data_IF_286586179068
#
_entry.id   IF_286586179068
#
_cell.length_a   1.000
_cell.length_b   1.000
_cell.length_c   1.000
_cell.angle_alpha   90.00
_cell.angle_beta   90.00
_cell.angle_gamma   90.00
#
_symmetry.space_group_name_H-M   'P 1'
#
loop_
_entity.id
_entity.type
_entity.pdbx_description
1 polymer ?
#
# COMPACT_ATOMS: atom_id res chain seq x y z
N UNK A 1 -3.67 28.44 -11.60
CA UNK A 1 -3.37 27.56 -11.41
C UNK A 1 -2.48 27.11 -9.86
N UNK A 2 -2.11 25.52 -9.98
CA UNK A 2 -1.71 25.10 -8.48
C UNK A 2 -0.37 24.73 -8.59
N UNK A 3 0.51 24.49 -7.68
CA UNK A 3 1.88 24.07 -7.50
C UNK A 3 2.17 23.25 -6.60
N UNK A 4 2.44 21.84 -7.52
CA UNK A 4 2.76 20.43 -6.97
C UNK A 4 3.92 20.93 -5.73
N UNK A 5 3.21 20.13 -4.56
CA UNK A 5 4.07 20.38 -3.38
C UNK A 5 5.40 19.31 -3.17
N UNK A 6 5.65 18.72 -4.03
CA UNK A 6 7.05 17.53 -4.00
C UNK A 6 7.97 18.14 -4.90
N UNK A 7 7.66 18.87 -5.97
CA UNK A 7 8.48 19.61 -7.11
C UNK A 7 8.01 20.91 -7.60
N UNK A 8 7.54 21.20 -6.92
CA UNK A 8 7.08 22.89 -7.22
C UNK A 8 6.41 23.01 -8.62
N UNK A 9 6.52 22.13 -9.46
CA UNK A 9 5.54 21.94 -11.04
C UNK A 9 4.40 22.71 -10.78
N UNK A 10 3.96 23.67 -11.78
CA UNK A 10 2.52 24.24 -11.98
C UNK A 10 2.06 23.48 -12.77
N UNK A 11 0.03 23.07 -12.76
CA UNK A 11 -0.31 22.66 -12.29
C UNK A 11 -1.62 23.00 -13.07
N UNK A 12 -2.35 22.94 -13.92
CA UNK A 12 -3.97 23.11 -13.95
C UNK A 12 -4.54 21.91 -12.70
N UNK A 13 -5.38 22.84 -12.12
CA UNK A 13 -6.63 22.52 -10.60
C UNK A 13 -7.30 21.11 -11.13
N UNK A 14 -7.79 20.92 -12.14
CA UNK A 14 -7.73 19.61 -12.80
C UNK A 14 -6.81 18.29 -13.07
N UNK A 15 -5.42 18.65 -12.92
CA UNK A 15 -4.62 17.82 -13.20
C UNK A 15 -4.04 17.25 -12.08
N UNK A 16 -4.14 17.84 -10.77
CA UNK A 16 -3.35 18.15 -9.42
C UNK A 16 -4.48 17.26 -8.58
N UNK A 17 -4.27 15.79 -8.01
CA UNK A 17 -4.97 15.58 -6.74
C UNK A 17 -4.42 16.42 -5.94
N UNK A 18 -5.35 16.31 -4.62
CA UNK A 18 -5.55 16.65 -3.56
C UNK A 18 -4.82 15.85 -2.64
N UNK A 19 -3.76 16.31 -1.69
CA UNK A 19 -3.56 15.49 -0.48
C UNK A 19 -4.83 15.12 0.55
N UNK A 20 -4.16 13.55 1.14
CA UNK A 20 -5.79 13.25 1.53
C UNK A 20 -5.77 14.31 3.30
N UNK A 21 -6.97 14.10 3.67
CA UNK A 21 -7.51 15.09 5.51
C UNK A 21 -6.79 13.40 6.17
N UNK A 22 -6.77 12.43 5.77
CA UNK A 22 -5.78 11.03 6.65
C UNK A 22 -4.79 11.03 6.75
N UNK A 23 -4.06 11.74 7.79
CA UNK A 23 -2.22 11.33 8.13
C UNK A 23 -1.45 10.37 7.96
N UNK A 24 -2.49 9.08 8.06
CA UNK A 24 -1.53 7.91 7.10
C UNK A 24 -1.57 8.03 6.07
N UNK A 25 -2.07 8.33 5.10
CA UNK A 25 -2.05 8.55 3.39
C UNK A 25 -1.26 9.37 3.35
N UNK A 26 -0.64 10.60 3.89
CA UNK A 26 0.06 11.74 3.36
C UNK A 26 1.67 10.92 3.85
N UNK A 27 1.59 9.86 4.98
CA UNK A 27 2.82 9.53 5.46
C UNK A 27 3.06 8.52 4.39
N UNK A 28 1.68 7.49 4.03
CA UNK A 28 2.23 6.47 2.99
C UNK A 28 2.89 7.17 1.44
N UNK A 29 2.50 8.73 1.30
CA UNK A 29 3.08 9.01 0.06
C UNK A 29 3.98 9.58 0.28
N UNK A 30 4.56 9.90 1.20
CA UNK A 30 5.96 11.13 1.55
C UNK A 30 6.66 11.03 1.99
N UNK A 31 6.57 9.56 2.71
CA UNK A 31 7.74 8.45 3.12
C UNK A 31 8.10 7.72 2.03
N UNK A 32 6.99 6.92 0.83
CA UNK A 32 7.65 6.41 -0.20
C UNK A 32 8.37 7.16 -1.22
N UNK A 33 8.03 8.49 -1.18
CA UNK A 33 8.75 9.17 -2.02
C UNK A 33 10.17 9.64 -1.43
N UNK A 34 10.46 9.64 -0.43
CA UNK A 34 11.78 9.86 -0.06
C UNK A 34 12.43 8.66 -0.02
N UNK A 35 11.74 7.38 0.15
CA UNK A 35 12.86 5.99 0.24
C UNK A 35 12.91 6.03 -1.13
N UNK A 36 12.28 6.37 -2.60
CA UNK A 36 12.33 6.30 -3.80
C UNK A 36 12.80 7.36 -4.44
N UNK A 37 14.16 7.92 -3.45
CA UNK A 37 14.53 8.93 -3.42
C UNK A 37 14.41 10.40 -4.05
N UNK A 38 13.19 10.54 -4.33
CA UNK A 38 12.57 11.64 -5.17
C UNK A 38 12.59 12.95 -3.92
N UNK A 39 11.73 12.69 -2.91
CA UNK A 39 12.98 14.24 -1.54
C UNK A 39 13.35 13.49 -0.46
N UNK A 40 14.01 14.58 0.40
CA UNK A 40 14.33 14.08 1.32
C UNK A 40 13.54 13.91 2.59
N UNK A 41 13.79 12.92 3.77
CA UNK A 41 12.44 12.54 4.60
C UNK A 41 12.52 13.56 5.80
N UNK A 42 13.35 14.46 6.11
CA UNK A 42 13.08 15.96 6.65
C UNK A 42 12.14 16.92 5.79
N UNK A 43 12.15 16.52 4.93
CA UNK A 43 11.25 17.73 4.01
C UNK A 43 9.63 16.99 4.09
N UNK A 44 9.58 15.54 3.85
CA UNK A 44 8.93 14.63 3.85
C UNK A 44 7.76 14.93 5.18
N UNK A 45 8.86 14.43 6.48
CA UNK A 45 8.05 15.02 7.49
C UNK A 45 7.60 16.61 8.32
N UNK A 46 8.12 17.22 7.14
CA UNK A 46 7.49 18.91 7.26
C UNK A 46 6.19 18.70 6.75
N UNK A 47 6.25 17.99 5.79
CA UNK A 47 5.05 18.48 4.60
C UNK A 47 4.09 16.98 5.29
N UNK A 48 4.23 16.13 5.75
CA UNK A 48 3.02 15.24 6.58
C UNK A 48 1.76 16.22 7.43
N UNK A 49 2.00 17.22 8.02
CA UNK A 49 1.44 17.87 8.56
C UNK A 49 0.36 19.20 7.51
N UNK A 50 0.89 19.95 6.85
CA UNK A 50 0.38 21.01 5.77
C UNK A 50 -0.13 20.17 4.81
N UNK A 51 0.43 19.19 4.52
CA UNK A 51 -0.62 18.59 3.59
C UNK A 51 -2.05 18.14 4.48
N UNK A 52 -2.18 17.45 5.26
CA UNK A 52 -3.27 16.98 5.69
C UNK A 52 -4.01 18.57 6.52
N UNK A 53 -3.30 19.42 7.08
CA UNK A 53 -3.96 20.51 6.97
C UNK A 53 -4.57 21.59 6.16
N UNK A 54 -4.28 21.41 4.70
CA UNK A 54 -4.06 22.42 4.00
C UNK A 54 -4.82 22.23 2.87
N UNK A 55 -4.19 20.33 2.43
CA UNK A 55 -5.19 19.30 1.19
C UNK A 55 -4.21 19.53 0.01
N UNK A 56 -3.22 20.46 0.78
CA UNK A 56 -1.90 20.00 -0.57
C UNK A 56 -2.43 19.62 -2.02
N UNK A 57 -1.84 20.07 -3.12
CA UNK A 57 -1.76 19.43 -4.63
C UNK A 57 -0.30 18.74 -4.68
N UNK A 58 -0.10 17.61 -5.50
CA UNK A 58 0.10 16.88 -5.64
C UNK A 58 0.13 16.55 -7.25
N UNK A 59 1.20 16.09 -8.13
CA UNK A 59 1.04 15.46 -9.36
C UNK A 59 0.89 14.03 -9.55
N UNK A 60 -0.07 13.37 -10.50
CA UNK A 60 -0.55 12.45 -10.53
C UNK A 60 0.70 11.76 -10.81
N UNK A 61 2.30 12.08 -11.36
CA UNK A 61 3.47 11.31 -11.82
C UNK A 61 3.91 10.99 -10.12
N UNK A 62 3.50 11.52 -9.27
CA UNK A 62 4.23 11.25 -7.80
C UNK A 62 3.10 10.17 -7.00
N UNK A 63 1.84 9.99 -7.51
CA UNK A 63 1.03 9.08 -6.92
C UNK A 63 1.74 7.97 -7.61
N UNK A 64 2.18 8.16 -9.22
CA UNK A 64 1.89 7.07 -9.39
C UNK A 64 3.72 6.20 -9.30
N UNK A 65 4.86 7.00 -9.14
CA UNK A 65 6.07 6.63 -8.45
C UNK A 65 6.06 6.09 -6.56
N UNK A 66 4.76 6.84 -6.42
CA UNK A 66 5.20 6.26 -4.73
C UNK A 66 4.73 4.97 -4.68
N UNK A 67 3.32 4.66 -5.45
CA UNK A 67 2.71 3.11 -5.36
C UNK A 67 3.95 2.43 -6.34
N UNK A 68 4.47 2.64 -7.05
CA UNK A 68 5.64 1.88 -7.82
C UNK A 68 6.73 1.47 -6.77
N UNK A 69 7.00 2.36 -6.38
CA UNK A 69 8.63 2.01 -5.20
C UNK A 69 7.28 1.00 -4.35
N UNK A 70 6.52 1.29 -3.37
CA UNK A 70 5.57 0.21 -3.13
C UNK A 70 5.87 -1.18 -3.68
N UNK A 71 5.09 -1.32 -5.25
CA UNK A 71 5.16 -2.29 -5.61
C UNK A 71 6.38 -3.27 -6.06
N UNK A 72 7.51 -2.24 -5.82
CA UNK A 72 8.92 -2.68 -5.85
C UNK A 72 9.31 -3.75 -4.32
N UNK A 73 9.32 -2.92 -3.47
CA UNK A 73 9.47 -3.18 -2.30
C UNK A 73 8.44 -4.91 -1.96
N UNK A 74 7.53 -4.84 -2.69
CA UNK A 74 6.65 -6.49 -2.57
C UNK A 74 7.68 -7.23 -3.29
N UNK A 75 7.82 -6.96 -4.46
CA UNK A 75 8.43 -8.04 -5.50
C UNK A 75 9.92 -8.24 -5.23
N UNK A 76 10.74 -7.30 -4.69
CA UNK A 76 11.71 -7.63 -4.24
C UNK A 76 11.76 -8.58 -2.81
N UNK A 77 10.38 -8.83 -2.38
CA UNK A 77 10.38 -9.96 -1.12
C UNK A 77 9.69 -10.88 -1.50
N UNK A 78 9.54 -11.08 -2.94
CA UNK A 78 8.63 -12.13 -3.91
C UNK A 78 6.84 -12.50 -3.95
N UNK A 79 6.70 -11.01 -3.41
CA UNK A 79 4.78 -10.68 -3.08
C UNK A 79 4.78 -10.19 -4.53
N UNK A 80 3.92 -10.49 -5.11
CA UNK A 80 3.52 -9.52 -6.57
C UNK A 80 2.15 -9.13 -6.43
N UNK A 81 1.30 -8.25 -6.89
CA UNK A 81 -0.21 -7.90 -6.99
C UNK A 81 -0.29 -8.76 -8.00
N UNK A 82 -2.07 -9.34 -8.05
CA UNK A 82 -2.75 -9.82 -8.96
C UNK A 82 -3.63 -9.14 -9.61
N UNK A 83 -3.63 -10.03 -10.97
CA UNK A 83 -4.33 -9.12 -11.88
C UNK A 83 -5.63 -9.87 -12.33
N UNK A 84 -6.71 -9.25 -11.38
CA UNK A 84 -8.28 -9.98 -11.45
C UNK A 84 -8.87 -9.29 -12.91
N UNK A 85 -9.78 -10.39 -13.61
CA UNK A 85 -10.45 -9.67 -14.78
C UNK A 85 -11.41 -8.68 -14.03
N UNK A 86 -11.51 -7.51 -14.52
CA UNK A 86 -12.71 -7.10 -14.24
C UNK A 86 -13.07 -5.99 -15.36
N UNK A 87 -14.65 -6.80 -16.45
CA UNK A 87 -14.94 -5.96 -16.73
C UNK A 87 -15.75 -4.79 -17.13
N UNK A 88 -15.30 -3.82 -16.14
CA UNK A 88 -15.67 -2.62 -15.93
C UNK A 88 -14.67 -1.71 -16.43
N UNK A 89 -13.24 -2.14 -16.27
CA UNK A 89 -12.59 -1.76 -16.78
C UNK A 89 -11.99 -1.67 -18.53
N UNK A 90 -11.41 -0.62 -19.27
CA UNK A 90 -10.77 -0.83 -20.66
C UNK A 90 -10.17 -1.80 -20.72
N UNK A 91 -9.10 -2.23 -19.94
CA UNK A 91 -8.43 -3.43 -20.05
C UNK A 91 -9.11 -5.05 -19.91
N UNK A 92 -9.74 -4.69 -19.11
CA UNK A 92 -10.69 -6.09 -18.72
C UNK A 92 -9.84 -6.73 -17.90
N UNK A 93 -9.11 -6.08 -16.50
CA UNK A 93 -8.14 -6.41 -15.86
C UNK A 93 -7.89 -5.42 -15.37
N UNK A 94 -7.89 -5.70 -13.17
CA UNK A 94 -7.51 -4.66 -12.57
C UNK A 94 -6.75 -5.09 -11.43
N UNK A 95 -5.48 -4.55 -11.69
CA UNK A 95 -4.20 -5.11 -10.75
C UNK A 95 -4.63 -4.61 -9.51
N UNK A 96 -4.45 -5.70 -8.47
CA UNK A 96 -4.64 -5.37 -7.42
C UNK A 96 -4.11 -5.73 -5.90
N UNK A 97 -3.95 -5.34 -4.41
CA UNK A 97 -3.27 -6.55 -3.23
C UNK A 97 -3.62 -6.12 -2.71
N UNK A 98 -3.94 -7.50 -1.22
CA UNK A 98 -4.42 -7.76 -0.74
C UNK A 98 -3.57 -7.57 1.02
N UNK A 99 -4.03 -7.32 2.10
CA UNK A 99 -3.65 -6.58 3.13
C UNK A 99 -2.43 -7.51 3.62
N UNK A 100 -2.78 -8.94 3.17
CA UNK A 100 -1.52 -10.16 3.39
C UNK A 100 -0.44 -9.83 3.14
N UNK A 101 -0.65 -9.47 1.58
CA UNK A 101 0.75 -9.46 0.97
C UNK A 101 1.47 -8.62 0.93
N UNK A 102 1.46 -7.59 2.18
CA UNK A 102 2.23 -6.02 2.21
C UNK A 102 3.24 -6.62 3.27
N UNK A 103 4.72 -6.58 2.91
CA UNK A 103 5.54 -7.02 3.78
C UNK A 103 5.66 -5.98 4.90
N UNK A 104 5.98 -6.71 6.08
CA UNK A 104 5.41 -6.34 7.43
C UNK A 104 6.89 -5.14 7.69
N UNK A 105 8.10 -5.53 7.43
CA UNK A 105 9.14 -4.71 7.35
C UNK A 105 9.09 -3.19 6.51
N UNK A 106 8.53 -3.42 5.47
CA UNK A 106 7.80 -1.82 4.84
C UNK A 106 6.99 -1.32 5.32
N UNK A 107 6.31 -1.58 6.54
CA UNK A 107 5.44 -1.19 6.57
C UNK A 107 6.30 -0.64 8.52
N UNK A 108 6.78 -1.18 8.86
CA UNK A 108 7.99 -1.55 10.19
C UNK A 108 8.81 0.04 9.63
N UNK A 109 9.34 0.09 8.63
CA UNK A 109 10.09 1.06 7.89
C UNK A 109 8.99 2.23 7.67
N UNK A 110 8.00 2.43 7.17
CA UNK A 110 7.23 3.73 7.30
C UNK A 110 6.93 4.25 8.30
N UNK A 111 6.89 3.16 9.46
CA UNK A 111 6.37 3.41 10.71
C UNK A 111 7.55 4.18 11.60
N UNK A 112 8.39 3.58 11.50
CA UNK A 112 9.92 3.83 11.60
C UNK A 112 9.97 5.54 10.98
N UNK A 113 10.40 5.73 10.00
CA UNK A 113 10.46 7.13 9.34
C UNK A 113 8.83 8.33 9.45
N UNK A 114 8.03 7.52 9.78
CA UNK A 114 6.74 8.64 10.20
C UNK A 114 7.23 9.25 11.62
N UNK A 115 7.87 8.55 12.28
CA UNK A 115 8.49 9.47 13.62
C UNK A 115 7.62 9.39 14.78
N UNK A 116 6.43 8.14 15.08
CA UNK A 116 5.71 8.27 15.71
C UNK A 116 4.31 9.11 15.78
N UNK A 117 4.42 9.70 14.60
CA UNK A 117 3.30 10.76 14.01
C UNK A 117 2.34 10.56 13.83
N UNK A 118 2.36 8.79 13.59
CA UNK A 118 0.98 7.95 13.57
C UNK A 118 1.32 6.66 13.40
N UNK A 119 0.64 5.69 13.38
CA UNK A 119 0.54 4.28 13.19
C UNK A 119 0.00 4.08 11.52
N UNK A 120 0.94 3.75 10.39
CA UNK A 120 0.38 2.66 9.57
C UNK A 120 0.33 1.50 9.58
N UNK A 121 -1.26 0.84 9.12
CA UNK A 121 -1.10 -0.74 8.99
C UNK A 121 -0.94 -1.23 7.58
N UNK A 122 -0.55 -2.10 7.41
CA UNK A 122 -0.81 -2.93 5.88
C UNK A 122 -1.76 -2.35 5.09
N UNK A 123 -2.73 -2.51 5.95
CA UNK A 123 -4.39 -2.35 5.40
C UNK A 123 -4.79 -0.87 4.60
N UNK A 124 -3.62 -0.18 5.01
CA UNK A 124 -3.72 1.54 4.45
C UNK A 124 -2.45 1.28 3.28
N UNK A 125 -1.15 0.51 3.28
CA UNK A 125 -0.52 0.53 2.15
C UNK A 125 -1.28 0.11 1.20
N UNK A 126 -2.03 -1.13 1.19
CA UNK A 126 -2.51 -2.06 0.52
C UNK A 126 -3.75 -1.30 -0.32
N UNK A 127 -4.73 -0.27 0.60
CA UNK A 127 -5.58 0.72 -0.18
C UNK A 127 -4.64 1.69 -0.67
N UNK A 128 -3.94 2.44 -0.53
CA UNK A 128 -2.98 3.28 -0.92
C UNK A 128 -2.49 2.88 -2.24
N UNK A 129 -2.03 1.52 -2.74
CA UNK A 129 -1.39 1.23 -3.71
C UNK A 129 -2.52 0.48 -4.78
N UNK A 130 -4.21 0.13 -4.26
CA UNK A 130 -5.08 0.06 -4.93
C UNK A 130 -5.77 1.08 -5.53
N UNK A 131 -5.75 2.37 -4.67
CA UNK A 131 -6.66 3.38 -5.49
C UNK A 131 -5.16 4.66 -6.33
N UNK A 132 -4.41 4.22 -6.50
CA UNK A 132 -3.69 4.19 -7.18
C UNK A 132 -3.00 3.53 -8.41
N UNK A 133 -3.13 2.09 -8.04
CA UNK A 133 -2.98 0.91 -9.33
C UNK A 133 -4.23 0.96 -10.38
N UNK A 134 -5.85 1.72 -9.56
CA UNK A 134 -7.24 1.66 -10.18
C UNK A 134 -7.06 2.95 -11.50
N UNK A 135 -6.29 4.42 -10.88
CA UNK A 135 -6.11 4.74 -11.69
C UNK A 135 -4.94 5.06 -12.86
N UNK A 136 -3.94 4.74 -12.21
CA UNK A 136 -2.62 4.92 -13.11
C UNK A 136 -2.10 3.70 -14.18
N UNK A 137 -2.37 2.20 -13.11
CA UNK A 137 -1.27 0.95 -13.72
C UNK A 137 -1.65 1.59 -15.38
N UNK A 138 -2.90 1.48 -16.08
CA UNK A 138 -3.44 1.42 -17.25
C UNK A 138 -2.93 2.72 -18.03
N UNK A 139 -2.09 3.69 -17.38
CA UNK A 139 -2.12 5.05 -18.22
C UNK A 139 -0.40 5.63 -18.36
N UNK A 140 -0.04 6.32 -19.17
CA UNK A 140 1.29 7.07 -19.24
C UNK A 140 1.96 7.42 -18.47
N UNK A 141 0.83 7.72 -17.10
CA UNK A 141 1.21 8.21 -15.96
C UNK A 141 2.36 7.48 -14.82
N UNK A 142 2.05 5.82 -15.26
CA UNK A 142 2.48 4.75 -14.49
C UNK A 142 3.66 4.31 -15.95
N UNK A 143 5.19 4.79 -16.02
CA UNK A 143 6.02 4.30 -16.56
C UNK A 143 6.35 3.10 -16.51
N UNK A 144 6.37 2.31 -17.43
CA UNK A 144 7.05 0.80 -17.97
C UNK A 144 8.10 0.80 -17.07
N UNK A 145 7.74 0.38 -15.71
CA UNK A 145 9.12 -0.18 -15.29
C UNK A 145 9.72 -1.31 -15.83
N UNK A 146 10.76 -1.20 -16.38
CA UNK A 146 11.58 -2.38 -17.28
C UNK A 146 11.28 -3.29 -16.64
N UNK A 147 10.71 -4.29 -17.10
CA UNK A 147 9.88 -5.62 -16.23
C UNK A 147 11.67 -6.66 -16.34
N UNK A 148 12.03 -6.57 -14.96
CA UNK A 148 12.77 -7.91 -14.55
C UNK A 148 12.04 -8.97 -14.47
N UNK A 149 11.49 -9.86 -15.63
CA UNK A 149 10.75 -10.50 -16.04
C UNK A 149 11.75 -11.78 -15.50
N UNK A 150 11.17 -12.39 -14.27
CA UNK A 150 11.90 -13.27 -13.71
C UNK A 150 10.91 -14.35 -14.04
N UNK A 151 11.43 -15.09 -15.51
CA UNK A 151 10.35 -15.81 -16.37
C UNK A 151 10.54 -17.21 -16.10
N UNK A 152 9.49 -17.64 -15.28
CA UNK A 152 9.53 -19.04 -14.73
C UNK A 152 9.56 -20.05 -16.21
N UNK A 153 10.61 -19.96 -16.45
CA UNK A 153 10.97 -20.84 -18.06
C UNK A 153 10.72 -20.84 -19.81
N UNK A 154 11.72 -20.37 -19.83
CA UNK A 154 12.11 -20.61 -21.17
C UNK A 154 13.60 -20.92 -21.27
N UNK A 155 13.84 -22.10 -22.01
CA UNK A 155 15.19 -22.81 -22.30
C UNK A 155 15.97 -22.23 -23.43
N UNK A 156 16.76 -21.05 -23.39
CA UNK A 156 17.70 -21.14 -24.48
C UNK A 156 18.69 -21.07 -23.94
N UNK A 157 19.89 -22.43 -24.47
CA UNK A 157 21.39 -22.34 -24.41
C UNK A 157 21.56 -21.34 -25.04
N UNK A 158 22.70 -20.53 -24.19
CA UNK A 158 23.64 -19.65 -25.19
C UNK A 158 25.10 -20.02 -24.56
N UNK A 159 26.50 -20.33 -25.34
CA UNK A 159 27.81 -20.37 -24.79
C UNK A 159 28.04 -19.65 -24.32
N UNK A 160 28.91 -20.16 -23.25
CA UNK A 160 29.83 -19.08 -22.46
C UNK A 160 31.17 -19.39 -23.64
N UNK A 161 31.84 -18.06 -24.24
CA UNK A 161 32.46 -18.48 -24.68
C UNK A 161 33.17 -17.22 -23.53
N UNK A 162 34.83 -17.12 -23.12
CA UNK A 162 35.90 -16.50 -22.43
C UNK A 162 36.19 -15.57 -23.10
N UNK A 163 36.64 -14.16 -22.29
CA UNK A 163 36.85 -13.04 -22.99
C UNK A 163 37.25 -11.39 -21.50
N UNK A 164 38.54 -11.62 -21.28
CA UNK A 164 39.22 -10.30 -21.37
C UNK A 164 38.88 -9.75 -20.04
N UNK A 165 40.34 -10.26 -18.81
CA UNK A 165 40.25 -9.14 -17.56
C UNK A 165 41.47 -8.29 -17.75
N UNK A 166 40.96 -6.69 -17.42
CA UNK A 166 42.16 -6.09 -17.45
C UNK A 166 41.80 -4.68 -17.10
N UNK A 167 42.12 -3.96 -16.24
CA UNK A 167 43.04 -3.69 -15.15
C UNK A 167 42.91 -2.68 -14.48
N UNK A 168 43.44 -2.67 -13.69
CA UNK A 168 43.13 -1.47 -12.03
C UNK A 168 43.87 -0.03 -12.57
N UNK A 169 43.30 1.12 -12.23
CA UNK A 169 44.01 2.32 -11.41
C UNK A 169 43.27 3.27 -10.59
N UNK A 170 43.85 2.67 -8.97
CA UNK A 170 43.18 3.73 -8.09
C UNK A 170 44.28 5.19 -8.13
N UNK A 171 43.59 5.86 -7.77
CA UNK A 171 44.29 7.05 -6.47
C UNK A 171 43.43 7.88 -6.22
N UNK A 172 43.78 8.59 -5.01
CA UNK A 172 43.08 9.67 -3.81
C UNK A 172 43.84 10.82 -4.11
N UNK A 173 42.86 12.03 -3.54
CA UNK A 173 43.70 13.09 -3.06
C UNK A 173 43.40 13.31 -1.84
N UNK A 174 43.87 14.63 -1.18
CA UNK A 174 44.17 14.31 0.32
C UNK A 174 44.28 15.97 1.04
N UNK A 175 43.80 16.41 1.54
CA UNK A 175 44.08 17.70 2.33
C UNK A 175 44.05 18.96 1.39
N UNK A 176 43.56 20.24 2.33
CA UNK A 176 43.80 21.33 3.27
C UNK A 176 42.73 21.31 3.85
N UNK A 177 41.87 21.06 5.11
CA UNK A 177 42.71 21.81 6.26
C UNK A 177 42.67 23.39 6.51
N UNK A 178 41.63 24.07 7.45
CA UNK A 178 42.20 25.41 7.79
C UNK A 178 41.39 25.24 9.22
N UNK A 179 41.86 25.74 10.42
CA UNK A 179 41.60 26.09 11.90
C UNK A 179 41.40 27.87 12.68
N UNK A 180 40.47 27.81 13.55
CA UNK A 180 40.45 28.42 14.33
C UNK A 180 39.21 28.19 15.76
N UNK A 181 39.70 27.99 16.86
CA UNK A 181 40.21 29.14 17.80
C UNK A 181 38.57 29.38 18.44
N UNK A 182 37.92 28.80 20.11
CA UNK A 182 38.64 29.82 20.78
C UNK A 182 37.86 30.71 21.23
N UNK A 183 37.69 31.19 22.50
CA UNK A 183 37.50 31.07 24.34
C UNK A 183 35.70 30.38 24.40
N UNK A 184 35.52 29.96 25.50
CA UNK A 184 35.68 30.26 27.00
C UNK A 184 34.90 31.74 27.56
N UNK A 185 33.94 31.46 28.47
CA UNK A 185 34.10 30.77 29.60
C UNK A 185 32.49 30.34 29.78
N UNK A 186 32.13 30.34 31.16
CA UNK A 186 31.80 31.04 32.54
C UNK A 186 30.64 30.42 32.75
N UNK A 187 30.17 31.32 34.54
CA UNK A 187 29.14 30.45 35.48
C UNK A 187 27.77 31.19 35.88
N UNK A 188 26.68 30.79 36.14
CA UNK A 188 26.69 30.45 37.72
C UNK A 188 25.36 29.50 37.72
N UNK A 189 25.25 28.67 38.62
CA UNK A 189 23.65 28.36 39.50
C UNK A 189 23.58 28.73 40.66
N UNK A 190 22.23 28.43 40.98
CA UNK A 190 21.96 27.71 42.59
C UNK A 190 20.98 27.22 42.68
N UNK A 191 20.92 25.86 43.66
CA UNK A 191 19.89 25.17 44.27
C UNK A 191 18.52 25.73 44.86
N UNK A 192 17.50 25.20 45.17
CA UNK A 192 17.74 24.33 46.17
C UNK A 192 16.30 23.82 46.77
N UNK A 193 15.69 22.68 47.24
CA UNK A 193 14.82 22.02 47.60
C UNK A 193 13.93 20.75 46.52
N UNK A 194 14.16 19.54 46.92
CA UNK A 194 13.62 18.51 48.07
C UNK A 194 12.86 18.48 48.94
N UNK A 195 11.66 17.93 48.58
CA UNK A 195 11.07 16.91 49.98
C UNK A 195 11.36 15.60 49.40
N UNK A 196 11.11 14.92 49.82
CA UNK A 196 11.21 13.09 49.91
C UNK A 196 9.97 12.68 50.86
N UNK A 197 9.23 11.55 50.64
CA UNK A 197 8.52 10.83 51.21
C UNK A 197 8.11 9.61 50.34
N UNK A 198 8.29 8.57 51.02
CA UNK A 198 8.20 6.56 50.24
C UNK A 198 6.93 6.05 50.32
N UNK A 199 6.68 5.14 49.25
CA UNK A 199 6.26 3.62 50.03
C UNK A 199 6.25 2.50 48.53
N UNK A 200 6.71 1.67 49.10
CA UNK A 200 6.73 0.29 48.80
C UNK A 200 6.39 -0.32 47.68
N UNK A 201 7.39 -1.21 47.51
CA UNK A 201 7.44 -2.52 46.31
C UNK A 201 5.78 -2.85 46.65
N UNK A 202 5.29 -3.54 45.32
CA UNK A 202 4.95 -4.81 44.97
C UNK A 202 5.72 -5.14 44.25
N UNK A 203 5.66 -6.68 43.75
CA UNK A 203 5.96 -7.46 42.57
C UNK A 203 4.52 -8.24 42.39
N UNK A 204 4.22 -8.06 41.12
CA UNK A 204 3.22 -9.07 40.43
C UNK A 204 3.79 -9.48 39.04
N UNK A 205 4.45 -10.65 39.06
CA UNK A 205 4.61 -11.73 37.97
C UNK A 205 4.68 -10.83 36.49
N UNK A 206 5.48 -11.34 35.65
CA UNK A 206 5.96 -11.14 34.22
C UNK A 206 4.83 -12.52 33.70
N UNK A 207 3.70 -12.10 33.08
CA UNK A 207 3.24 -13.08 32.42
C UNK A 207 3.42 -12.24 31.40
N UNK A 208 4.24 -12.81 30.49
CA UNK A 208 4.87 -12.59 29.19
C UNK A 208 3.85 -13.60 28.22
N UNK A 209 3.13 -12.85 27.61
CA UNK A 209 2.10 -13.78 26.78
C UNK A 209 2.89 -13.89 24.94
N UNK A 210 3.73 -14.64 25.22
CA UNK A 210 4.37 -15.16 24.04
C UNK A 210 3.41 -15.75 22.97
N UNK A 211 2.95 -15.20 22.17
CA UNK A 211 1.46 -15.31 21.32
C UNK A 211 2.53 -15.88 19.97
N UNK A 212 2.70 -17.14 20.32
CA UNK A 212 3.31 -18.18 19.59
C UNK A 212 2.55 -18.13 18.18
N UNK A 213 3.58 -17.37 17.12
CA UNK A 213 3.54 -16.91 15.83
C UNK A 213 3.48 -18.43 14.86
N UNK A 214 1.88 -19.19 15.28
CA UNK A 214 1.18 -20.07 14.18
C UNK A 214 1.15 -18.63 12.75
N UNK A 215 2.11 -19.08 12.39
CA UNK A 215 1.77 -18.37 10.79
C UNK A 215 0.70 -19.08 9.93
N UNK A 216 -0.67 -18.92 10.20
CA UNK A 216 -1.73 -19.72 9.68
C UNK A 216 -1.75 -19.55 8.19
N UNK A 217 -0.95 -19.64 7.62
CA UNK A 217 -0.90 -19.42 5.84
C UNK A 217 -2.57 -20.34 5.40
N UNK A 218 -2.75 -19.15 4.81
CA UNK A 218 -4.70 -19.59 4.23
C UNK A 218 -4.06 -20.39 2.94
N UNK A 219 -3.89 -21.46 2.81
CA UNK A 219 -3.74 -22.66 2.04
C UNK A 219 -4.61 -22.00 0.62
N UNK A 220 -3.58 -21.88 -0.75
CA UNK A 220 -4.32 -21.57 -1.75
C UNK A 220 -5.69 -22.64 -1.93
N UNK A 221 -7.16 -22.30 -2.62
CA UNK A 221 -8.40 -22.75 -2.20
C UNK A 221 -8.08 -23.59 -3.47
N UNK A 222 -8.10 -25.61 -2.90
CA UNK A 222 -7.76 -26.51 -3.85
C UNK A 222 -8.61 -26.28 -5.02
N UNK A 223 -8.21 -26.14 -6.35
CA UNK A 223 -8.46 -26.37 -7.51
C UNK A 223 -9.82 -27.27 -7.78
N UNK A 224 -9.81 -28.48 -7.22
CA UNK A 224 -10.57 -29.29 -7.08
C UNK A 224 -11.99 -28.87 -6.72
N UNK A 225 -11.85 -28.27 -5.00
CA UNK A 225 -12.93 -27.25 -4.25
C UNK A 225 -13.68 -26.27 -5.52
N UNK A 226 -13.07 -25.22 -6.01
CA UNK A 226 -13.62 -24.86 -6.95
C UNK A 226 -14.31 -25.16 -7.86
N UNK A 227 -14.26 -26.88 -8.51
CA UNK A 227 -15.34 -27.51 -8.90
C UNK A 227 -16.48 -28.37 -8.40
N UNK A 228 -16.35 -27.95 -6.99
CA UNK A 228 -17.20 -28.74 -6.44
C UNK A 228 -18.64 -27.52 -6.14
N UNK A 229 -19.54 -28.50 -5.76
CA UNK A 229 -21.18 -27.83 -5.56
C UNK A 229 -21.20 -27.23 -3.74
N UNK A 230 -21.55 -26.46 -3.24
CA UNK A 230 -21.24 -26.29 -1.80
C UNK A 230 -22.84 -26.22 -1.32
N UNK A 231 -23.70 -26.81 -0.04
CA UNK A 231 -24.61 -26.30 0.08
C UNK A 231 -25.16 -25.32 1.38
N UNK A 232 -25.43 -24.15 0.85
CA UNK A 232 -25.25 -22.88 2.33
C UNK A 232 -26.34 -22.46 2.27
N UNK A 233 -26.58 -22.54 3.62
CA UNK A 233 -27.72 -21.88 4.41
C UNK A 233 -28.00 -20.70 3.23
N UNK A 234 -29.45 -20.28 3.07
CA UNK A 234 -29.63 -18.63 2.35
C UNK A 234 -29.44 -17.69 2.90
N UNK A 235 -29.36 -17.89 4.61
CA UNK A 235 -29.40 -16.70 5.67
C UNK A 235 -27.77 -16.63 5.69
N UNK A 236 -26.61 -17.32 5.19
CA UNK A 236 -25.39 -17.18 4.78
C UNK A 236 -25.37 -16.14 3.68
N UNK A 237 -25.78 -17.24 2.75
CA UNK A 237 -25.21 -16.52 0.99
C UNK A 237 -25.80 -15.23 1.33
N UNK A 238 -27.00 -14.37 1.77
CA UNK A 238 -27.25 -12.82 1.88
C UNK A 238 -26.11 -12.27 2.91
N UNK A 239 -25.22 -12.74 3.13
CA UNK A 239 -24.67 -11.73 3.77
C UNK A 239 -23.56 -11.07 2.92
N UNK A 240 -23.25 -11.80 1.90
CA UNK A 240 -22.53 -11.61 0.45
C UNK A 240 -23.60 -10.13 0.54
N UNK A 241 -24.16 -10.66 -0.38
CA UNK A 241 -25.27 -9.11 -1.28
C UNK A 241 -25.59 -8.30 0.33
N UNK A 242 -24.94 -7.90 0.52
CA UNK A 242 -25.08 -5.78 1.49
C UNK A 242 -24.63 -5.12 0.66
N UNK A 243 -23.57 -5.25 -0.50
CA UNK A 243 -22.94 -4.37 -2.02
C UNK A 243 -23.35 -5.08 -2.67
N UNK A 244 -23.59 -4.22 -3.60
CA UNK A 244 -23.63 -4.41 -5.12
C UNK A 244 -22.31 -5.08 -6.13
N UNK A 245 -22.57 -6.75 -6.32
CA UNK A 245 -21.02 -7.12 -6.78
C UNK A 245 -20.68 -6.39 -7.96
N UNK A 246 -21.25 -5.42 -9.05
CA UNK A 246 -20.65 -4.95 -10.13
C UNK A 246 -20.01 -3.51 -9.54
N UNK A 247 -20.30 -2.96 -8.27
CA UNK A 247 -19.49 -1.53 -7.69
C UNK A 247 -19.56 -1.13 -6.26
N UNK A 248 -19.63 -2.20 -5.56
CA UNK A 248 -18.93 -2.21 -4.45
C UNK A 248 -19.95 -1.21 -3.19
N UNK A 249 -21.61 -0.43 -4.37
CA UNK A 249 -22.09 0.42 -3.23
C UNK A 249 -23.40 -0.40 -2.69
N UNK A 250 -23.47 0.17 -1.53
CA UNK A 250 -23.97 -0.48 -0.55
C UNK A 250 -25.52 -0.16 -0.82
N UNK A 251 -26.26 -1.60 -0.84
CA UNK A 251 -27.52 -2.25 -1.21
C UNK A 251 -28.52 -1.80 -0.26
N UNK A 252 -29.87 -1.24 -0.83
CA UNK A 252 -30.72 -0.60 -0.16
C UNK A 252 -31.91 -2.28 0.39
N UNK A 253 -31.44 -3.03 -0.31
CA UNK A 253 -31.86 -4.88 0.02
C UNK A 253 -31.52 -5.53 -1.27
N UNK A 254 -31.90 -7.23 -0.94
CA UNK A 254 -31.44 -8.18 -1.58
C UNK A 254 -32.59 -9.23 -1.07
N UNK A 255 -32.78 -10.29 -2.37
CA UNK A 255 -34.26 -11.21 -1.91
C UNK A 255 -33.56 -12.24 -2.48
N UNK A 256 -33.52 -13.58 -1.49
CA UNK A 256 -33.46 -15.28 -2.34
C UNK A 256 -34.53 -15.38 -2.49
N UNK A 257 -34.76 -15.82 -3.66
CA UNK A 257 -35.27 -16.80 -4.57
C UNK A 257 -35.26 -18.32 -5.01
N UNK A 258 -35.98 -19.31 -4.55
CA UNK A 258 -35.15 -20.61 -5.19
C UNK A 258 -35.82 -21.07 -6.46
N UNK A 259 -35.18 -21.01 -7.26
CA UNK A 259 -35.86 -21.24 -9.41
C UNK A 259 -35.47 -22.94 -9.53
N UNK A 260 -36.32 -23.71 -9.25
CA UNK A 260 -35.60 -24.90 -9.30
C UNK A 260 -34.66 -25.65 -8.41
N UNK A 261 -33.66 -26.10 -8.99
CA UNK A 261 -31.89 -26.48 -8.50
C UNK A 261 -31.45 -25.12 -7.50
N UNK A 262 -31.56 -23.59 -8.41
CA UNK A 262 -30.48 -22.63 -8.72
C UNK A 262 -31.06 -21.50 -7.29
N UNK A 263 -30.28 -21.08 -6.30
CA UNK A 263 -30.84 -20.08 -5.40
C UNK A 263 -30.09 -19.23 -6.60
N UNK A 264 -31.38 -18.09 -6.31
CA UNK A 264 -31.55 -16.42 -7.41
C UNK A 264 -31.70 -15.81 -6.70
N UNK A 265 -30.91 -14.44 -6.49
CA UNK A 265 -30.95 -13.50 -5.51
C UNK A 265 -30.99 -12.20 -6.61
N UNK A 266 -32.48 -11.74 -5.92
CA UNK A 266 -32.49 -10.66 -6.81
C UNK A 266 -32.30 -9.20 -5.86
N UNK A 267 -31.69 -8.20 -6.68
CA UNK A 267 -31.57 -6.75 -6.04
C UNK A 267 -30.98 -5.45 -7.11
N UNK A 268 -31.13 -4.15 -5.92
CA UNK A 268 -31.38 -3.64 -6.89
C UNK A 268 -30.58 -2.34 -6.19
N UNK A 269 -29.13 -1.73 -7.45
CA UNK A 269 -28.57 -0.84 -6.95
C UNK A 269 -28.63 0.71 -7.83
N UNK A 270 -29.01 1.39 -7.44
CA UNK A 270 -29.16 3.33 -7.31
C UNK A 270 -28.02 3.84 -8.00
N UNK A 271 -26.66 2.71 -8.49
CA UNK A 271 -25.32 3.56 -9.10
C UNK A 271 -24.97 2.73 -10.04
N UNK A 272 -25.65 1.66 -10.31
CA UNK A 272 -25.53 0.64 -11.83
C UNK A 272 -26.75 0.80 -12.55
N UNK A 273 -28.00 0.48 -11.82
CA UNK A 273 -29.34 0.52 -12.92
C UNK A 273 -30.36 1.22 -11.71
N UNK A 274 -31.55 1.75 -12.43
CA UNK A 274 -32.80 1.89 -11.57
C UNK A 274 -33.51 0.44 -11.94
N UNK A 275 -33.04 -0.71 -12.31
CA UNK A 275 -34.02 -1.94 -12.99
C UNK A 275 -33.06 -2.66 -11.77
N UNK A 276 -34.37 -3.76 -11.37
CA UNK A 276 -33.69 -5.00 -10.83
C UNK A 276 -32.49 -6.02 -11.18
N UNK A 277 -31.55 -6.19 -10.55
CA UNK A 277 -31.00 -7.31 -11.30
C UNK A 277 -30.52 -8.63 -10.44
N UNK A 278 -30.42 -9.62 -11.41
CA UNK A 278 -30.50 -10.81 -10.84
C UNK A 278 -28.99 -11.53 -10.88
N UNK A 279 -28.80 -12.50 -9.47
CA UNK A 279 -27.59 -13.67 -9.42
C UNK A 279 -28.09 -14.70 -9.83
N UNK A 280 -27.67 -15.61 -9.91
CA UNK A 280 -27.92 -17.18 -9.94
C UNK A 280 -26.70 -18.10 -9.88
N UNK A 281 -26.93 -18.93 -8.88
CA UNK A 281 -25.75 -20.21 -8.43
C UNK A 281 -25.23 -21.10 -9.55
N UNK A 282 -26.28 -21.39 -10.36
CA UNK A 282 -26.09 -21.87 -11.79
C UNK A 282 -26.06 -20.88 -12.88
N UNK A 283 -24.73 -21.08 -13.50
CA UNK A 283 -24.80 -20.01 -15.03
C UNK A 283 -25.88 -20.59 -15.97
N UNK A 284 -26.79 -19.62 -16.52
CA UNK A 284 -27.30 -19.99 -17.97
C UNK A 284 -26.75 -19.85 -19.06
N UNK A 285 -26.22 -21.16 -19.38
CA UNK A 285 -25.63 -21.20 -20.71
C UNK A 285 -26.68 -21.47 -21.69
N UNK A 286 -27.28 -20.28 -22.05
CA UNK A 286 -28.77 -20.43 -23.21
C UNK A 286 -29.07 -18.79 -22.77
N UNK A 287 -29.11 -18.51 -24.28
CA UNK A 287 -29.26 -16.91 -24.89
C UNK A 287 -28.35 -15.99 -24.62
#
# INVERSE_FOLDING_TARGET
MVLCAVCGRALLSAIARRTSSVLNQNVILLVSLSLAGHMNIEEARRLFESATKRLEFVCHQHLAQAAQFLLAEMAAVGNTFEELEDPSTPSGRTAYVTDIDIPLDLVNTLNRLAGGKTVVSCREVSKFINENLKRYYSTSVWPEMEEVRIGRGSSIVKNFEEGGVRGVSERPCSITSNENSVSEEDEENPTSSVLEENTDVYVTDDESESCFSTSSSVEDTDPHALSQNFLVKGNVLMKLFKFCPRCGSKLAGAHLEAVGTAAVVKFNCKQCSSTEMNWSSERNIDS
#
